data_IF_408905294005
#
_entry.id   IF_408905294005
#
_cell.length_a   1.000
_cell.length_b   1.000
_cell.length_c   1.000
_cell.angle_alpha   90.00
_cell.angle_beta   90.00
_cell.angle_gamma   90.00
#
_symmetry.space_group_name_H-M   'P 1'
#
loop_
_entity.id
_entity.type
_entity.pdbx_description
1 polymer ?
#
# COMPACT_ATOMS: atom_id res chain seq x y z
N UNK A 1 19.69 -23.35 17.40
CA UNK A 1 19.30 -23.75 16.04
C UNK A 1 18.43 -22.65 15.46
N UNK A 2 17.51 -22.44 16.64
CA UNK A 2 16.78 -21.42 15.83
C UNK A 2 16.81 -20.24 14.96
N UNK A 3 18.03 -19.17 15.17
CA UNK A 3 17.76 -17.93 15.06
C UNK A 3 18.69 -18.07 13.27
N UNK A 4 18.22 -18.91 12.88
CA UNK A 4 18.43 -19.10 11.41
C UNK A 4 17.09 -19.38 10.30
N UNK A 5 16.16 -20.05 11.09
CA UNK A 5 15.05 -19.85 10.53
C UNK A 5 14.13 -18.85 10.26
N UNK A 6 14.94 -17.60 11.33
CA UNK A 6 13.95 -16.04 11.38
C UNK A 6 14.48 -15.54 9.88
N UNK A 7 15.50 -15.66 9.80
CA UNK A 7 16.13 -14.71 8.68
C UNK A 7 16.35 -15.19 7.16
N UNK A 8 15.88 -16.67 7.35
CA UNK A 8 15.61 -17.19 6.14
C UNK A 8 14.15 -16.78 5.38
N UNK A 9 13.06 -16.95 6.55
CA UNK A 9 11.97 -16.43 6.12
C UNK A 9 11.54 -14.82 5.94
N UNK A 10 12.51 -14.10 5.91
CA UNK A 10 11.85 -12.64 5.68
C UNK A 10 12.83 -12.23 4.16
N UNK A 11 13.51 -13.19 3.40
CA UNK A 11 13.97 -13.05 2.03
C UNK A 11 13.35 -14.15 1.42
N UNK A 12 12.20 -14.80 1.59
CA UNK A 12 11.46 -15.08 0.70
C UNK A 12 10.36 -13.83 0.49
N UNK A 13 10.11 -13.19 1.09
CA UNK A 13 8.97 -12.10 0.64
C UNK A 13 9.19 -10.87 -0.29
N UNK A 14 8.59 -10.54 -1.37
CA UNK A 14 8.87 -9.55 -2.12
C UNK A 14 9.25 -8.21 -1.59
N UNK A 15 10.41 -7.44 -1.90
CA UNK A 15 10.75 -6.47 -0.99
C UNK A 15 9.77 -5.22 -0.70
N UNK A 16 9.00 -4.92 -1.69
CA UNK A 16 7.88 -3.80 -1.49
C UNK A 16 6.78 -4.42 0.00
N UNK A 17 6.99 -5.93 0.13
CA UNK A 17 6.29 -6.40 1.17
C UNK A 17 7.36 -6.21 2.57
N UNK A 18 8.34 -6.48 2.47
CA UNK A 18 9.48 -6.38 3.40
C UNK A 18 9.56 -4.65 3.93
N UNK A 19 9.58 -3.82 2.69
CA UNK A 19 9.66 -2.36 3.27
C UNK A 19 8.27 -1.74 3.38
N UNK A 20 7.52 -2.48 3.55
CA UNK A 20 6.29 -1.38 3.89
C UNK A 20 6.69 -0.65 5.38
N UNK A 21 6.03 0.78 4.76
CA UNK A 21 6.15 1.46 6.08
C UNK A 21 4.77 1.17 7.14
N UNK A 22 5.53 1.55 8.35
CA UNK A 22 4.86 1.06 9.64
C UNK A 22 4.35 1.95 10.18
N UNK A 23 5.00 3.65 9.82
CA UNK A 23 4.40 4.84 10.71
C UNK A 23 4.51 5.83 9.26
N UNK A 24 4.15 7.25 10.24
CA UNK A 24 3.36 8.37 9.24
C UNK A 24 5.30 9.01 8.77
N UNK A 25 5.88 8.40 9.26
CA UNK A 25 7.12 9.03 9.16
C UNK A 25 8.65 8.76 7.93
N UNK A 26 7.68 7.09 8.42
CA UNK A 26 8.16 5.76 6.77
C UNK A 26 7.59 6.40 5.67
N UNK A 27 6.17 6.89 5.47
CA UNK A 27 5.23 6.85 4.15
C UNK A 27 5.92 7.93 3.54
N UNK A 28 6.31 7.52 2.31
CA UNK A 28 6.76 7.88 0.85
C UNK A 28 5.21 8.75 0.41
N UNK A 29 5.35 10.39 -0.18
CA UNK A 29 4.61 10.95 -0.68
C UNK A 29 3.39 11.41 -0.07
N UNK A 30 2.17 11.76 -0.55
CA UNK A 30 0.71 12.29 -0.39
C UNK A 30 1.09 13.45 1.13
N UNK A 31 1.66 14.33 0.36
CA UNK A 31 2.15 15.44 1.44
C UNK A 31 0.62 16.46 1.63
N UNK A 32 -0.22 16.59 0.37
CA UNK A 32 -1.22 17.29 0.77
C UNK A 32 -2.10 16.87 1.41
N UNK A 33 -2.07 15.59 2.13
CA UNK A 33 -3.04 14.68 3.00
C UNK A 33 -1.97 14.80 4.21
N UNK A 34 -0.80 14.08 4.04
CA UNK A 34 -0.13 13.82 5.34
C UNK A 34 0.74 14.84 6.29
N UNK A 35 1.03 16.46 5.25
CA UNK A 35 2.25 17.04 5.41
C UNK A 35 1.74 17.67 7.38
N UNK A 36 2.42 18.47 7.43
CA UNK A 36 2.57 18.72 8.92
C UNK A 36 1.04 19.78 8.77
N UNK A 37 0.25 19.51 9.52
CA UNK A 37 -1.04 20.49 9.91
C UNK A 37 -2.00 19.97 9.30
N UNK A 38 -1.65 19.35 8.02
CA UNK A 38 -3.11 18.78 7.21
C UNK A 38 -4.28 17.95 7.87
N UNK A 39 -5.22 18.03 7.31
CA UNK A 39 -6.36 17.68 8.06
C UNK A 39 -6.06 15.92 8.30
N UNK A 40 -6.25 15.34 7.31
CA UNK A 40 -6.21 13.59 7.68
C UNK A 40 -4.74 13.36 8.65
N UNK A 41 -3.73 13.94 8.59
CA UNK A 41 -2.73 13.60 9.78
C UNK A 41 -2.97 14.04 10.92
N UNK A 42 -3.95 15.34 11.11
CA UNK A 42 -4.48 15.73 12.51
C UNK A 42 -5.29 15.01 12.69
N UNK A 43 -6.23 13.62 12.36
CA UNK A 43 -7.16 13.22 12.85
C UNK A 43 -6.72 11.77 12.93
N UNK A 44 -5.26 11.40 12.10
CA UNK A 44 -4.69 10.02 12.92
C UNK A 44 -4.09 10.24 14.06
N UNK A 45 -3.07 11.47 14.45
CA UNK A 45 -2.26 12.12 15.61
C UNK A 45 -3.36 12.36 16.84
N UNK A 46 -4.84 12.71 16.29
CA UNK A 46 -5.77 12.87 17.81
C UNK A 46 -6.54 12.02 18.06
N UNK A 47 -5.68 10.74 16.82
CA UNK A 47 -7.56 9.43 17.01
C UNK A 47 -8.40 9.39 16.98
N UNK A 48 -8.75 10.47 16.11
CA UNK A 48 -10.67 10.96 16.13
C UNK A 48 -10.64 10.41 14.33
N UNK A 49 -10.19 9.39 13.95
CA UNK A 49 -10.47 8.91 13.05
C UNK A 49 -12.26 8.43 12.46
N UNK A 50 -12.27 8.43 11.02
CA UNK A 50 -13.97 8.40 11.02
C UNK A 50 -13.84 7.25 9.71
N UNK A 51 -15.00 6.89 9.08
CA UNK A 51 -15.07 5.84 8.10
C UNK A 51 -14.60 6.91 6.85
N UNK A 52 -13.80 6.55 5.98
CA UNK A 52 -13.08 6.73 4.78
C UNK A 52 -12.83 6.15 3.01
N UNK A 53 -13.18 6.67 2.42
CA UNK A 53 -12.24 6.40 1.02
C UNK A 53 -11.05 6.31 0.77
N UNK A 54 -10.17 5.60 0.60
CA UNK A 54 -9.16 6.19 -0.28
C UNK A 54 -9.22 5.88 -1.89
N UNK A 55 -9.28 7.13 -2.59
CA UNK A 55 -9.12 6.80 -3.92
C UNK A 55 -7.76 7.16 -4.57
N UNK A 56 -7.30 6.95 -5.60
CA UNK A 56 -6.18 7.22 -6.49
C UNK A 56 -5.26 6.05 -7.19
N UNK A 57 -4.85 5.85 -8.27
CA UNK A 57 -4.17 4.83 -8.54
C UNK A 57 -3.41 3.78 -7.83
N UNK A 58 -2.61 2.29 -8.46
CA UNK A 58 -2.14 1.43 -7.92
C UNK A 58 -1.41 1.97 -7.60
N UNK A 59 -0.86 1.23 -6.33
CA UNK A 59 0.83 1.37 -6.07
C UNK A 59 1.03 2.89 -5.06
N UNK A 60 0.24 3.62 -5.09
CA UNK A 60 0.06 5.02 -4.54
C UNK A 60 0.02 5.33 -2.82
N UNK A 61 0.02 3.22 -2.24
CA UNK A 61 0.09 3.15 -0.66
C UNK A 61 -1.34 3.18 0.22
N UNK A 62 -2.39 2.71 -0.71
CA UNK A 62 -3.94 3.13 -0.04
C UNK A 62 -4.12 2.22 1.07
N UNK A 63 -3.72 0.72 1.04
CA UNK A 63 -3.62 -0.09 2.23
C UNK A 63 -2.49 -0.10 2.75
N UNK A 64 -1.18 0.55 2.31
CA UNK A 64 -0.39 0.62 3.57
C UNK A 64 -0.77 1.57 4.55
N UNK A 65 -1.37 2.86 4.21
CA UNK A 65 -1.52 3.79 4.84
C UNK A 65 -2.94 3.50 5.76
N UNK A 66 -4.10 2.60 5.23
CA UNK A 66 -4.85 2.13 6.31
C UNK A 66 -4.49 1.16 7.33
N UNK A 67 -3.53 0.84 7.54
CA UNK A 67 -2.56 0.02 8.34
C UNK A 67 -1.78 0.66 9.13
N UNK A 68 -1.02 2.04 8.59
CA UNK A 68 -0.43 3.04 9.72
C UNK A 68 -1.85 3.90 10.51
N UNK A 69 -2.78 3.92 9.76
CA UNK A 69 -4.09 4.26 11.14
C UNK A 69 -4.07 3.34 12.02
N UNK A 70 -4.08 2.44 11.44
CA UNK A 70 -4.54 1.42 12.51
C UNK A 70 -3.44 1.19 13.34
N UNK A 71 -1.95 1.08 13.17
CA UNK A 71 -1.47 0.87 14.07
C UNK A 71 -0.88 2.14 15.06
N UNK A 72 -1.43 3.36 14.53
CA UNK A 72 -1.09 4.56 15.21
C UNK A 72 -1.80 4.62 16.41
N UNK A 73 -3.67 4.42 16.06
CA UNK A 73 -4.82 4.60 16.93
C UNK A 73 -4.90 3.11 17.76
N UNK A 74 -4.09 2.20 17.49
CA UNK A 74 -3.96 1.07 18.59
C UNK A 74 -5.42 0.01 17.78
N UNK A 75 -6.08 0.72 17.19
CA UNK A 75 -7.18 -0.44 16.55
C UNK A 75 -7.49 -1.93 15.65
N UNK A 76 -7.93 -2.64 16.53
CA UNK A 76 -8.15 -3.97 15.17
C UNK A 76 -8.15 -3.94 13.46
N UNK A 77 -7.09 -4.39 13.17
CA UNK A 77 -7.22 -4.32 11.30
C UNK A 77 -7.65 -5.68 11.14
N UNK A 78 -8.75 -5.50 10.32
CA UNK A 78 -9.38 -6.41 9.29
C UNK A 78 -9.43 -6.16 8.30
N UNK A 79 -8.61 -6.75 6.89
CA UNK A 79 -8.40 -6.70 5.92
C UNK A 79 -9.81 -7.68 4.81
N UNK A 80 -10.24 -6.87 4.35
CA UNK A 80 -11.46 -7.69 3.52
C UNK A 80 -10.87 -7.63 2.07
N UNK A 81 -10.67 -8.84 1.22
CA UNK A 81 -10.84 -8.77 -0.13
C UNK A 81 -12.05 -8.44 -0.73
N UNK A 82 -12.40 -7.88 -1.61
CA UNK A 82 -13.64 -7.80 -2.38
C UNK A 82 -13.76 -8.89 -3.24
N UNK A 83 -12.56 -9.70 -3.30
CA UNK A 83 -12.59 -10.64 -4.47
C UNK A 83 -13.29 -12.07 -4.26
N UNK A 84 -13.07 -11.85 -2.44
CA UNK A 84 -12.99 -13.61 -1.84
C UNK A 84 -13.85 -13.11 -0.76
N UNK A 85 -14.28 -12.46 -0.53
CA UNK A 85 -15.36 -11.99 1.16
C UNK A 85 -16.36 -12.32 0.41
N UNK A 86 -17.42 -13.17 1.33
CA UNK A 86 -18.62 -13.33 0.62
C UNK A 86 -19.88 -12.96 1.88
N UNK A 87 -21.22 -12.48 1.85
CA UNK A 87 -21.57 -11.40 3.21
C UNK A 87 -22.07 -11.85 3.85
N UNK A 88 -21.55 -13.40 4.32
CA UNK A 88 -21.78 -14.06 5.52
C UNK A 88 -20.43 -14.07 6.07
N UNK A 89 -20.26 -14.19 5.78
CA UNK A 89 -18.29 -13.09 6.27
C UNK A 89 -17.88 -12.46 6.75
N UNK A 90 -18.49 -11.66 5.67
CA UNK A 90 -18.79 -9.61 6.32
C UNK A 90 -19.69 -9.18 7.44
N UNK A 91 -20.80 -9.94 7.73
CA UNK A 91 -21.65 -10.02 9.04
C UNK A 91 -20.99 -10.32 10.24
N UNK A 92 -20.13 -11.49 10.09
CA UNK A 92 -19.53 -12.79 11.20
C UNK A 92 -18.63 -11.87 11.42
N UNK A 93 -17.93 -10.75 11.05
CA UNK A 93 -16.72 -9.87 11.53
C UNK A 93 -17.62 -8.65 11.72
N UNK A 94 -18.69 -8.46 11.32
CA UNK A 94 -19.36 -7.02 11.62
C UNK A 94 -19.74 -7.42 13.14
N UNK A 95 -20.15 -8.87 13.38
CA UNK A 95 -20.54 -9.19 15.24
C UNK A 95 -19.50 -8.67 15.71
N UNK A 96 -18.13 -9.60 15.59
CA UNK A 96 -17.28 -9.81 16.31
C UNK A 96 -16.31 -8.51 16.61
N UNK A 97 -16.74 -7.07 15.63
CA UNK A 97 -16.26 -5.80 15.86
C UNK A 97 -17.56 -5.53 16.63
N UNK A 98 -18.29 -5.49 16.73
CA UNK A 98 -19.52 -5.14 17.73
C UNK A 98 -19.08 -5.65 19.51
N UNK A 99 -18.60 -6.98 19.19
CA UNK A 99 -18.59 -7.40 20.69
C UNK A 99 -17.15 -6.55 21.10
N UNK A 100 -15.99 -6.40 20.06
CA UNK A 100 -14.83 -5.87 20.49
C UNK A 100 -15.43 -4.36 21.06
N UNK A 101 -16.25 -3.74 20.40
CA UNK A 101 -16.63 -2.20 20.77
C UNK A 101 -17.29 -2.69 22.20
N UNK A 102 -17.46 -3.34 22.80
CA UNK A 102 -18.29 -3.73 23.78
C UNK A 102 -17.17 -3.44 25.14
N UNK A 103 -15.54 -4.19 24.70
CA UNK A 103 -15.16 -4.10 25.36
C UNK A 103 -14.29 -2.55 25.25
N UNK A 104 -14.36 -1.87 24.15
CA UNK A 104 -13.48 0.00 24.15
C UNK A 104 -12.57 -0.54 23.20
N UNK A 105 -12.42 -1.34 22.74
CA UNK A 105 -11.80 -1.95 21.35
C UNK A 105 -12.38 -1.01 19.87
N UNK A 106 -11.78 -0.03 19.50
CA UNK A 106 -11.33 0.14 17.85
C UNK A 106 -11.19 -1.10 17.18
N UNK A 107 -12.35 -1.21 16.13
CA UNK A 107 -11.75 -2.08 15.11
C UNK A 107 -11.84 -1.17 13.68
N UNK A 108 -10.74 -0.88 13.03
CA UNK A 108 -10.54 -0.64 11.42
C UNK A 108 -10.90 -1.86 10.37
N UNK A 109 -12.03 -1.63 9.39
CA UNK A 109 -12.55 -2.73 8.17
C UNK A 109 -12.10 -2.04 7.03
N UNK A 110 -11.06 -3.01 6.60
CA UNK A 110 -10.17 -2.07 5.11
C UNK A 110 -10.60 -3.01 4.11
N UNK A 111 -11.14 -2.36 3.22
CA UNK A 111 -11.80 -3.06 1.81
C UNK A 111 -11.28 -2.63 0.96
N UNK A 112 -10.00 -3.88 0.42
CA UNK A 112 -9.69 -3.33 -0.87
C UNK A 112 -10.20 -3.36 -1.85
N UNK A 113 -9.98 -2.45 -3.05
CA UNK A 113 -11.07 -2.60 -4.24
C UNK A 113 -12.51 -2.89 -4.04
N UNK A 114 -13.31 -1.67 -3.41
CA UNK A 114 -14.77 -1.78 -2.77
C UNK A 114 -15.53 -1.94 -3.90
N UNK A 115 -15.18 -1.34 -4.99
CA UNK A 115 -15.62 -0.70 -6.57
C UNK A 115 -16.21 -2.22 -6.38
N UNK A 116 -15.71 -3.74 -6.24
CA UNK A 116 -16.03 -4.97 -6.83
C UNK A 116 -17.10 -5.38 -5.87
N UNK A 117 -17.56 -4.96 -4.51
CA UNK A 117 -18.67 -5.24 -4.07
C UNK A 117 -19.62 -4.62 -4.85
N UNK A 118 -20.56 -6.06 -4.38
CA UNK A 118 -22.36 -5.71 -5.40
C UNK A 118 -22.66 -4.79 -4.65
N UNK A 119 -24.06 -4.39 -4.71
CA UNK A 119 -24.46 -3.26 -3.72
C UNK A 119 -25.12 -3.58 -2.47
N UNK A 120 -25.33 -5.10 -2.31
CA UNK A 120 -25.53 -6.04 -0.77
C UNK A 120 -24.54 -5.93 -0.10
N UNK A 121 -23.71 -5.87 -0.74
CA UNK A 121 -22.08 -6.46 -0.46
C UNK A 121 -21.63 -4.84 0.37
N UNK A 122 -21.85 -3.43 -0.40
CA UNK A 122 -21.32 -2.76 0.37
C UNK A 122 -22.78 -1.99 1.58
N UNK A 123 -23.59 -2.51 1.67
CA UNK A 123 -24.98 -1.88 2.43
C UNK A 123 -25.14 -2.67 3.64
N UNK A 124 -24.22 -3.84 3.72
CA UNK A 124 -24.33 -4.64 4.65
C UNK A 124 -23.01 -4.43 6.31
N UNK A 125 -22.50 -3.22 5.23
CA UNK A 125 -21.73 -2.08 6.19
C UNK A 125 -22.28 -0.92 6.33
N UNK A 126 -23.57 -0.79 6.56
CA UNK A 126 -24.51 0.51 6.83
C UNK A 126 -24.65 1.17 8.10
N UNK A 127 -25.15 -0.74 8.71
CA UNK A 127 -25.90 -0.48 10.40
C UNK A 127 -24.56 -0.18 11.22
N UNK A 128 -23.32 -1.05 11.09
CA UNK A 128 -22.09 -0.84 11.42
C UNK A 128 -21.32 0.76 11.64
N UNK A 129 -20.90 1.05 10.53
CA UNK A 129 -20.34 2.57 9.96
C UNK A 129 -21.57 3.61 10.90
N UNK A 130 -22.68 3.51 10.71
CA UNK A 130 -23.83 4.23 11.59
C UNK A 130 -23.78 4.18 12.85
N UNK A 131 -23.64 2.99 13.40
CA UNK A 131 -23.59 2.89 14.86
C UNK A 131 -22.10 3.19 15.41
N UNK A 132 -21.18 3.47 14.32
CA UNK A 132 -19.87 3.39 14.59
C UNK A 132 -19.49 2.26 15.52
N UNK A 133 -19.54 0.96 15.72
CA UNK A 133 -18.72 0.18 15.60
C UNK A 133 -17.80 -0.59 14.70
N UNK A 134 -17.41 0.19 13.56
CA UNK A 134 -16.63 0.07 12.93
C UNK A 134 -16.01 1.38 12.28
N UNK A 135 -14.83 1.23 12.01
CA UNK A 135 -14.40 2.34 11.37
C UNK A 135 -14.03 1.68 10.03
N UNK A 136 -15.09 2.19 8.85
CA UNK A 136 -14.63 1.98 7.29
C UNK A 136 -13.43 2.35 6.73
N UNK A 137 -12.42 1.34 5.91
CA UNK A 137 -11.74 2.44 5.11
C UNK A 137 -11.40 1.88 3.56
N UNK A 138 -12.33 1.85 2.84
CA UNK A 138 -12.52 1.64 1.75
C UNK A 138 -11.11 2.09 0.56
N UNK A 139 -10.75 1.50 0.14
CA UNK A 139 -9.71 1.72 -1.28
C UNK A 139 -10.17 1.50 -2.54
N UNK A 140 -10.29 2.14 -3.59
CA UNK A 140 -10.72 2.11 -5.06
C UNK A 140 -9.72 2.89 -5.93
N UNK A 141 -9.57 2.19 -7.07
CA UNK A 141 -9.24 2.97 -8.33
C UNK A 141 -9.77 3.64 -9.01
N UNK A 142 -10.65 3.18 -8.63
CA UNK A 142 -12.42 3.69 -9.68
C UNK A 142 -13.02 4.89 -8.65
N UNK A 143 -13.63 5.91 -9.39
CA UNK A 143 -14.26 6.81 -9.61
C UNK A 143 -15.42 6.74 -8.06
N UNK A 144 -15.19 6.53 -6.52
CA UNK A 144 -15.90 6.67 -5.93
C UNK A 144 -17.45 7.08 -5.97
N UNK A 145 -17.61 7.86 -7.08
CA UNK A 145 -19.31 8.67 -6.74
C UNK A 145 -20.08 7.79 -7.63
N UNK A 146 -19.61 6.88 -8.51
CA UNK A 146 -20.04 5.81 -9.69
C UNK A 146 -20.18 4.53 -9.06
N UNK A 147 -19.38 4.49 -8.08
CA UNK A 147 -18.66 3.28 -8.17
C UNK A 147 -19.15 2.47 -6.40
N UNK A 148 -19.09 3.44 -5.52
CA UNK A 148 -19.48 3.39 -4.12
C UNK A 148 -20.91 3.50 -3.93
N UNK A 149 -21.87 2.83 -3.22
CA UNK A 149 -23.07 3.14 -2.63
C UNK A 149 -23.56 4.67 -2.00
N UNK A 150 -24.04 5.54 -2.49
CA UNK A 150 -24.33 6.58 -2.36
C UNK A 150 -24.40 6.86 -0.49
N UNK A 151 -25.40 5.87 0.00
CA UNK A 151 -25.36 5.81 1.69
C UNK A 151 -24.32 5.54 2.13
N UNK A 152 -23.12 4.79 1.92
CA UNK A 152 -22.11 4.57 2.43
C UNK A 152 -21.03 5.74 1.89
N UNK A 153 -21.20 6.36 0.58
CA UNK A 153 -19.94 7.64 0.83
C UNK A 153 -20.38 8.36 1.48
N UNK A 154 -22.00 8.89 1.92
CA UNK A 154 -22.64 9.96 2.33
C UNK A 154 -21.71 10.20 3.70
N UNK A 155 -21.52 8.80 4.52
CA UNK A 155 -21.08 8.15 5.82
C UNK A 155 -19.53 8.33 6.09
N UNK A 156 -19.00 8.12 4.66
CA UNK A 156 -17.23 8.39 4.96
C UNK A 156 -16.74 9.48 3.87
N UNK A 157 -15.31 10.01 4.21
CA UNK A 157 -14.82 11.33 4.12
C UNK A 157 -14.08 10.56 2.53
N UNK A 158 -14.04 11.18 1.45
CA UNK A 158 -12.85 10.92 0.59
C UNK A 158 -11.57 11.01 0.46
N UNK A 159 -10.20 10.61 0.39
CA UNK A 159 -9.53 11.48 0.38
C UNK A 159 -8.66 10.95 -1.21
N UNK A 160 -8.24 11.91 -1.80
CA UNK A 160 -7.84 11.28 -3.51
C UNK A 160 -6.32 11.56 -2.85
N UNK A 161 -5.84 9.95 -3.19
CA UNK A 161 -4.18 9.93 -3.02
C UNK A 161 -3.76 10.10 -4.97
N UNK A 162 -2.83 10.81 -4.82
CA UNK A 162 -2.06 10.89 -6.24
C UNK A 162 -0.80 10.18 -6.06
N UNK A 163 -0.46 10.12 -7.65
CA UNK A 163 0.59 9.18 -7.96
C UNK A 163 1.79 10.00 -7.22
N UNK A 164 2.89 8.80 -7.14
CA UNK A 164 4.30 9.42 -6.58
C UNK A 164 5.31 10.12 -7.65
N UNK A 165 6.19 11.13 -7.10
CA UNK A 165 6.51 11.99 -7.95
C UNK A 165 7.80 10.58 -8.25
N UNK A 166 8.55 11.52 -9.60
CA UNK A 166 9.90 10.58 -9.35
C UNK A 166 10.73 10.80 -8.58
N UNK A 167 10.71 12.33 -8.45
CA UNK A 167 11.90 12.44 -7.26
C UNK A 167 11.77 11.45 -5.65
N UNK A 168 10.19 11.52 -5.30
CA UNK A 168 9.86 10.45 -4.17
C UNK A 168 10.00 8.78 -4.42
N UNK A 169 10.05 8.41 -5.75
CA UNK A 169 10.11 7.28 -6.11
C UNK A 169 11.73 6.60 -5.90
N UNK A 170 12.64 7.79 -6.11
CA UNK A 170 14.08 7.70 -6.18
C UNK A 170 14.44 7.80 -5.14
N UNK A 171 14.07 8.30 -3.98
CA UNK A 171 14.14 8.45 -2.98
C UNK A 171 13.65 6.91 -1.96
N UNK A 172 12.38 6.57 -2.60
CA UNK A 172 11.95 5.17 -2.26
C UNK A 172 12.92 3.87 -2.31
N UNK A 173 13.50 3.91 -3.32
CA UNK A 173 14.59 3.34 -4.13
C UNK A 173 16.15 2.97 -2.90
N UNK A 174 16.46 4.63 -3.28
CA UNK A 174 17.58 4.77 -2.07
C UNK A 174 17.45 4.37 -0.74
N UNK A 175 16.26 4.44 -0.15
CA UNK A 175 15.71 3.80 1.19
C UNK A 175 16.13 1.94 1.30
N UNK A 176 15.24 1.72 -0.06
CA UNK A 176 15.94 0.26 -0.74
C UNK A 176 17.16 -0.42 -0.83
N UNK A 177 17.88 0.59 -1.02
CA UNK A 177 19.25 0.40 -0.84
C UNK A 177 19.69 -0.39 0.31
N UNK A 178 19.54 0.98 1.10
CA UNK A 178 20.29 1.26 2.56
C UNK A 178 20.03 0.36 3.98
N UNK A 179 18.17 -0.04 3.65
CA UNK A 179 17.53 0.07 4.81
C UNK A 179 17.90 -2.02 5.29
N UNK A 180 18.46 -2.53 6.30
CA UNK A 180 18.65 -3.81 6.28
C UNK A 180 17.36 -4.73 6.21
N UNK A 181 15.48 -4.68 6.15
CA UNK A 181 14.58 -4.96 5.48
C UNK A 181 15.19 -5.59 4.06
N UNK A 182 15.45 -4.35 3.02
CA UNK A 182 15.78 -4.19 2.07
C UNK A 182 17.23 -5.08 1.52
N UNK A 183 18.14 -4.31 0.98
CA UNK A 183 19.48 -4.65 0.45
C UNK A 183 20.76 -4.09 0.96
N UNK A 184 19.84 -3.30 2.46
CA UNK A 184 21.49 -2.60 2.95
C UNK A 184 22.31 -3.59 3.91
N UNK A 185 22.24 -4.95 3.97
CA UNK A 185 22.61 -5.87 4.26
C UNK A 185 24.36 -6.66 3.05
N UNK A 186 24.05 -6.13 2.11
CA UNK A 186 24.21 -6.27 0.48
C UNK A 186 25.13 -5.08 0.25
N UNK A 187 26.06 -5.34 -0.43
CA UNK A 187 27.23 -4.37 -1.52
C UNK A 187 26.69 -4.29 -2.87
N UNK A 188 25.33 -2.78 -3.01
CA UNK A 188 24.81 -3.36 -4.44
C UNK A 188 25.88 -1.81 -4.94
N UNK A 189 25.77 -2.04 -6.13
CA UNK A 189 26.58 -0.84 -7.16
C UNK A 189 25.46 -0.38 -8.13
N UNK A 190 24.47 0.48 -8.05
CA UNK A 190 24.15 0.96 -9.10
C UNK A 190 23.83 2.55 -8.82
N UNK A 191 24.05 2.92 -10.30
CA UNK A 191 23.99 4.38 -10.77
C UNK A 191 22.57 5.03 -10.09
N UNK A 192 22.32 6.23 -9.96
CA UNK A 192 21.71 7.57 -9.58
C UNK A 192 20.93 7.22 -10.93
N UNK A 193 21.11 7.53 -11.80
CA UNK A 193 20.91 7.50 -13.51
C UNK A 193 19.81 6.41 -13.34
N UNK A 194 20.27 5.15 -13.07
CA UNK A 194 19.73 3.80 -13.22
C UNK A 194 18.27 3.82 -12.31
N UNK A 195 18.62 4.54 -11.59
CA UNK A 195 17.49 4.56 -10.22
C UNK A 195 16.54 5.80 -10.68
N UNK A 196 16.52 6.25 -11.10
CA UNK A 196 15.98 7.49 -12.15
C UNK A 196 14.80 6.65 -12.71
N UNK A 197 15.56 5.75 -13.97
CA UNK A 197 14.94 5.16 -14.94
C UNK A 197 13.66 4.16 -14.47
N UNK A 198 14.58 3.20 -13.14
CA UNK A 198 13.26 2.94 -12.57
C UNK A 198 11.79 3.50 -12.17
N UNK A 199 12.39 4.96 -11.70
CA UNK A 199 11.25 5.50 -11.30
C UNK A 199 9.77 6.07 -12.40
N UNK A 200 10.79 6.40 -13.37
CA UNK A 200 10.14 6.65 -14.55
C UNK A 200 9.22 5.85 -14.69
N UNK A 201 9.81 4.47 -15.58
CA UNK A 201 9.19 3.60 -15.94
C UNK A 201 7.68 2.85 -15.07
N UNK A 202 8.29 3.26 -13.64
CA UNK A 202 7.07 2.97 -12.48
C UNK A 202 5.63 3.79 -12.50
N UNK A 203 6.15 4.76 -12.92
CA UNK A 203 4.97 6.12 -13.12
C UNK A 203 3.98 5.99 -12.36
N UNK A 204 4.46 6.29 -10.63
CA UNK A 204 3.84 6.36 -9.98
C UNK A 204 3.76 5.40 -8.97
N UNK A 205 3.95 4.28 -9.22
CA UNK A 205 3.97 3.19 -8.49
C UNK A 205 4.85 2.66 -8.03
N UNK A 206 4.56 2.59 -6.46
CA UNK A 206 5.71 2.70 -5.68
C UNK A 206 6.23 0.79 -5.52
N UNK A 207 5.14 0.15 -5.76
CA UNK A 207 5.16 -1.45 -5.72
C UNK A 207 6.05 -2.03 -7.08
N UNK A 208 5.93 -1.16 -8.08
CA UNK A 208 6.05 -1.47 -9.26
C UNK A 208 8.23 -1.23 -9.06
N UNK A 209 7.97 0.03 -8.81
CA UNK A 209 9.11 0.48 -8.87
C UNK A 209 10.16 -0.54 -7.80
N UNK A 210 10.09 -0.95 -6.68
CA UNK A 210 10.32 -1.69 -5.60
C UNK A 210 10.54 -3.34 -6.58
N UNK A 211 9.60 -3.93 -7.12
CA UNK A 211 10.14 -4.81 -7.77
C UNK A 211 10.73 -4.98 -9.25
N UNK A 212 10.88 -3.76 -9.61
CA UNK A 212 11.64 -3.52 -10.58
C UNK A 212 13.66 -3.50 -10.37
N UNK A 213 13.72 -2.99 -9.07
CA UNK A 213 14.42 -2.86 -8.35
C UNK A 213 14.91 -4.18 -8.01
N UNK A 214 14.22 -4.84 -7.07
CA UNK A 214 14.27 -6.11 -6.81
C UNK A 214 14.80 -7.29 -8.05
N UNK A 215 14.45 -7.06 -9.30
CA UNK A 215 14.56 -7.77 -10.45
C UNK A 215 15.95 -7.90 -10.79
N UNK A 216 16.11 -6.20 -11.04
CA UNK A 216 17.14 -5.34 -11.51
C UNK A 216 18.74 -6.51 -10.37
N UNK A 217 18.43 -6.04 -9.39
CA UNK A 217 19.54 -6.92 -7.97
C UNK A 217 19.66 -7.98 -8.19
N UNK A 218 18.61 -8.90 -8.55
CA UNK A 218 18.46 -10.32 -8.32
C UNK A 218 19.90 -10.48 -9.88
N UNK A 219 19.18 -10.24 -10.91
CA UNK A 219 19.84 -9.93 -12.08
C UNK A 219 21.62 -9.46 -11.93
N UNK A 220 21.77 -8.61 -11.01
CA UNK A 220 23.16 -7.72 -11.56
C UNK A 220 23.99 -8.97 -11.51
N UNK A 221 25.17 -8.49 -11.94
CA UNK A 221 26.54 -8.93 -12.31
C UNK A 221 27.27 -9.55 -10.96
N UNK A 222 27.78 -9.94 -10.38
CA UNK A 222 28.60 -10.19 -9.27
C UNK A 222 30.29 -9.52 -9.68
N UNK A 223 30.57 -8.19 -9.02
CA UNK A 223 32.12 -7.82 -9.30
C UNK A 223 33.30 -8.40 -8.39
N UNK A 224 34.48 -8.38 -9.20
CA UNK A 224 35.69 -8.79 -8.43
C UNK A 224 35.63 -8.52 -6.64
N UNK A 225 35.10 -7.06 -6.50
CA UNK A 225 35.08 -7.33 -4.95
C UNK A 225 33.45 -7.96 -3.97
N UNK A 226 32.80 -8.81 -4.48
CA UNK A 226 31.75 -9.44 -4.21
C UNK A 226 30.30 -8.01 -4.28
N UNK A 227 30.43 -7.07 -5.19
CA UNK A 227 29.18 -6.44 -4.78
C UNK A 227 28.67 -6.62 -6.07
N UNK A 228 27.17 -6.48 -5.89
CA UNK A 228 26.14 -6.77 -7.21
C UNK A 228 25.98 -5.44 -7.84
N UNK A 229 26.85 -5.72 -9.08
CA UNK A 229 26.46 -4.54 -9.82
C UNK A 229 25.36 -4.70 -11.24
N UNK A 230 24.31 -3.19 -11.19
CA UNK A 230 23.59 -3.38 -11.65
C UNK A 230 23.71 -2.34 -12.98
N UNK A 231 23.60 -2.77 -14.10
CA UNK A 231 23.98 -2.40 -15.25
C UNK A 231 23.36 -1.79 -15.82
N UNK A 232 23.37 -0.51 -16.84
CA UNK A 232 21.92 -0.54 -17.79
C UNK A 232 21.21 -1.30 -18.43
N UNK A 233 21.81 -2.47 -19.78
CA UNK A 233 21.93 -3.53 -19.81
C UNK A 233 20.93 -4.09 -19.59
N UNK A 234 21.66 -4.78 -18.16
CA UNK A 234 20.44 -5.46 -16.87
C UNK A 234 19.34 -5.12 -16.81
N UNK A 235 19.30 -4.10 -16.48
CA UNK A 235 18.37 -2.74 -16.51
C UNK A 235 17.03 -3.24 -17.26
N UNK A 236 18.03 -2.43 -18.79
CA UNK A 236 17.17 -2.81 -19.57
C UNK A 236 16.41 -3.74 -19.81
N UNK A 237 17.10 -5.25 -19.78
CA UNK A 237 16.19 -6.49 -20.19
C UNK A 237 15.09 -6.81 -19.13
N UNK A 238 15.23 -6.38 -18.05
CA UNK A 238 14.56 -6.11 -16.52
C UNK A 238 13.45 -5.66 -17.23
N UNK A 239 13.02 -4.09 -17.49
CA UNK A 239 12.11 -3.36 -17.76
C UNK A 239 11.43 -4.10 -19.09
N UNK A 240 12.06 -4.71 -20.51
CA UNK A 240 11.47 -5.04 -21.60
C UNK A 240 10.79 -6.28 -20.80
N UNK A 241 10.64 -7.31 -20.08
CA UNK A 241 10.13 -8.43 -19.41
C UNK A 241 8.95 -8.46 -19.06
N UNK A 242 9.11 -7.06 -18.31
CA UNK A 242 8.02 -6.19 -17.31
C UNK A 242 6.70 -5.97 -18.16
N UNK A 243 7.45 -4.99 -19.35
CA UNK A 243 6.46 -4.73 -20.53
C UNK A 243 6.21 -5.95 -21.55
N UNK A 244 5.86 -6.95 -21.51
CA UNK A 244 5.52 -8.26 -22.08
C UNK A 244 4.29 -8.74 -21.14
N UNK A 245 4.67 -8.62 -20.02
CA UNK A 245 3.58 -8.86 -19.09
C UNK A 245 2.00 -8.48 -17.91
N UNK A 246 2.42 -7.06 -18.43
CA UNK A 246 1.12 -5.87 -18.63
C UNK A 246 0.26 -5.85 -19.87
N UNK A 247 -0.85 -6.28 -19.42
CA UNK A 247 -1.71 -6.19 -20.43
C UNK A 247 -1.83 -4.55 -21.00
N UNK A 248 -1.67 -4.35 -21.85
CA UNK A 248 -1.62 -2.93 -22.62
C UNK A 248 -2.96 -2.41 -22.59
N UNK A 249 -2.82 -1.18 -21.19
CA UNK A 249 -3.86 -0.34 -21.62
C UNK A 249 -4.11 0.46 -22.26
N UNK A 250 -5.49 0.81 -23.02
CA UNK A 250 -5.36 1.20 -24.34
C UNK A 250 -5.27 3.09 -23.41
N UNK A 251 -4.56 3.26 -24.47
CA UNK A 251 -4.37 5.13 -24.35
C UNK A 251 -6.08 5.86 -24.24
N UNK A 252 -6.71 6.09 -24.10
CA UNK A 252 -8.00 6.79 -24.12
C UNK A 252 -7.62 8.05 -25.12
N UNK A 253 -8.01 8.41 -25.47
CA UNK A 253 -7.40 9.28 -26.71
C UNK A 253 -8.62 10.63 -25.91
#
# INVERSE_FOLDING_TARGET
>A
MEAMSLFENNLSQPLAARLRPKTLEEYVGQTHLLGKGKVLRRLIESDQISSMIFWGPPGVGKTTLARIIANTTKAAFIDFSAVTSGIKEIRSVMQKAEENRRYGEKTIVFVDEIHRFNKAQQDAFLPFVEKGSIILIGATTENPSFEVNSALLSRCKVFVLQELKTAELVQLLKRALTDEKGFGTQKINIEDELLEMIAVFANGDARTALSTLEMAVLNGDMDAGSATAVTRETLEQCLSLIHISEPTRPISI
#
